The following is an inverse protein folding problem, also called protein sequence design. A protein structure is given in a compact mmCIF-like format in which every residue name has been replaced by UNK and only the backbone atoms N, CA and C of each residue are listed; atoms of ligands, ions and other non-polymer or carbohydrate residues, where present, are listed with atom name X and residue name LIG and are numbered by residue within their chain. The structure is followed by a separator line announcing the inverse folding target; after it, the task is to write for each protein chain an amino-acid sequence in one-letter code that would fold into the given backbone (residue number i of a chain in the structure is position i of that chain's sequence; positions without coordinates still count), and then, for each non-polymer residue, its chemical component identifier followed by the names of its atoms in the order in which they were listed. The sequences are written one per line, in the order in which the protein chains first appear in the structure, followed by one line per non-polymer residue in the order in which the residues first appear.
data_IF_188189723112
#
_entry.id   IF_188189723112
#
_cell.length_a   1.000
_cell.length_b   1.000
_cell.length_c   1.000
_cell.angle_alpha   90.00
_cell.angle_beta   90.00
_cell.angle_gamma   90.00
#
_symmetry.space_group_name_H-M   'P 1'
#
loop_
_entity.id
_entity.type
_entity.pdbx_description
1 polymer ?
#
# COMPACT_ATOMS: atom_id res chain seq x y z
N UNK A 1 6.85 -11.69 19.09
CA UNK A 1 7.15 -12.51 17.40
C UNK A 1 7.96 -11.33 16.90
N UNK A 2 8.96 -11.29 16.25
CA UNK A 2 9.36 -10.02 15.67
C UNK A 2 9.01 -9.73 14.39
N UNK A 3 8.75 -8.28 13.95
CA UNK A 3 8.55 -8.37 12.32
C UNK A 3 8.83 -9.38 11.68
N UNK A 4 7.56 -9.48 10.66
CA UNK A 4 8.10 -10.84 9.83
C UNK A 4 7.41 -10.01 8.57
N UNK A 5 8.27 -10.55 7.30
CA UNK A 5 7.81 -10.02 6.38
C UNK A 5 7.39 -11.32 5.15
N UNK A 6 6.35 -11.56 4.72
CA UNK A 6 5.72 -12.39 3.88
C UNK A 6 5.53 -12.46 2.73
N UNK A 7 6.48 -12.91 1.85
CA UNK A 7 5.45 -12.95 0.60
C UNK A 7 3.91 -13.78 0.39
N UNK A 8 2.77 -13.07 -0.21
CA UNK A 8 1.54 -13.03 0.18
C UNK A 8 0.86 -12.79 -1.46
N UNK A 9 0.51 -14.30 -1.85
CA UNK A 9 -0.49 -13.83 -3.08
C UNK A 9 -1.85 -13.95 -2.75
N UNK A 10 -2.82 -12.68 -3.52
CA UNK A 10 -3.63 -12.63 -3.71
C UNK A 10 -5.04 -13.71 -4.12
N UNK A 11 -5.66 -13.75 -3.61
CA UNK A 11 -6.93 -14.61 -3.98
C UNK A 11 -7.15 -14.34 -5.50
N UNK A 12 -8.05 -15.21 -6.10
CA UNK A 12 -8.95 -14.68 -7.63
C UNK A 12 -9.77 -13.45 -7.07
N UNK A 13 -9.35 -12.74 -8.75
CA UNK A 13 -9.86 -11.57 -8.13
C UNK A 13 -12.05 -11.51 -8.09
N UNK A 14 -12.53 -10.93 -7.30
CA UNK A 14 -13.87 -10.50 -7.99
C UNK A 14 -13.98 -9.29 -8.26
N UNK A 15 -15.39 -9.80 -9.85
CA UNK A 15 -15.55 -8.98 -10.51
C UNK A 15 -16.29 -7.48 -10.23
N UNK A 16 -15.33 -6.33 -9.99
CA UNK A 16 -15.62 -5.07 -9.88
C UNK A 16 -17.20 -4.77 -10.87
N UNK A 17 -18.39 -3.98 -10.04
CA UNK A 17 -19.25 -3.51 -10.96
C UNK A 17 -18.73 -2.81 -11.99
N UNK A 18 -19.13 -2.56 -13.28
CA UNK A 18 -19.09 -1.98 -14.45
C UNK A 18 -18.72 -0.42 -14.47
N UNK A 19 -20.25 -0.21 -13.42
CA UNK A 19 -20.19 1.51 -13.52
C UNK A 19 -19.22 1.71 -12.33
N UNK A 20 -18.69 0.79 -11.36
CA UNK A 20 -17.66 1.75 -11.06
C UNK A 20 -15.96 1.71 -11.52
N UNK A 21 -15.88 0.38 -12.10
CA UNK A 21 -14.99 0.52 -13.05
C UNK A 21 -14.48 1.37 -13.64
N UNK A 22 -16.10 2.05 -15.02
CA UNK A 22 -15.83 2.93 -15.85
C UNK A 22 -15.82 4.42 -15.09
N UNK A 23 -16.72 4.74 -13.86
CA UNK A 23 -16.28 5.44 -13.37
C UNK A 23 -14.95 6.05 -12.82
N UNK A 24 -14.16 5.07 -12.70
CA UNK A 24 -12.52 5.02 -12.08
C UNK A 24 -12.01 5.82 -13.16
N UNK A 25 -12.28 4.78 -14.42
CA UNK A 25 -11.75 5.13 -16.08
C UNK A 25 -11.56 6.98 -16.47
N UNK A 26 -12.91 7.06 -16.56
CA UNK A 26 -13.14 8.49 -16.59
C UNK A 26 -12.82 9.59 -15.54
N UNK A 27 -11.86 9.18 -14.43
CA UNK A 27 -11.07 10.09 -13.69
C UNK A 27 -9.18 10.27 -13.98
N UNK A 28 -8.27 10.78 -14.02
CA UNK A 28 -7.18 11.19 -14.09
C UNK A 28 -6.98 9.96 -12.77
N UNK A 29 -5.36 9.69 -13.41
CA UNK A 29 -4.83 7.85 -12.99
C UNK A 29 -4.93 8.19 -11.44
N UNK A 30 -4.08 9.28 -11.23
CA UNK A 30 -3.94 9.66 -9.64
C UNK A 30 -5.25 9.43 -8.70
N UNK A 31 -6.35 10.19 -9.28
CA UNK A 31 -7.65 10.39 -8.39
C UNK A 31 -8.62 9.34 -8.58
N UNK A 32 -8.22 8.44 -9.67
CA UNK A 32 -9.14 7.53 -9.81
C UNK A 32 -8.28 6.09 -8.82
N UNK A 33 -6.95 6.01 -8.78
CA UNK A 33 -6.08 5.37 -7.29
C UNK A 33 -7.03 5.70 -6.15
N UNK A 34 -6.58 7.20 -6.05
CA UNK A 34 -6.76 7.90 -5.02
C UNK A 34 -8.82 7.19 -4.48
N UNK A 35 -9.46 7.55 -5.54
CA UNK A 35 -10.93 6.77 -5.29
C UNK A 35 -11.13 5.33 -5.12
N UNK A 36 -9.98 4.97 -5.79
CA UNK A 36 -10.52 3.21 -5.41
C UNK A 36 -9.67 2.79 -3.67
N UNK A 37 -8.75 3.87 -3.36
CA UNK A 37 -8.53 3.66 -2.21
C UNK A 37 -9.71 4.09 -1.30
N UNK A 38 -10.36 4.93 -1.47
CA UNK A 38 -11.11 5.31 -0.53
C UNK A 38 -12.29 3.99 -0.27
N UNK A 39 -12.54 3.45 -1.19
CA UNK A 39 -13.38 2.57 -1.62
C UNK A 39 -13.07 1.34 -0.96
N UNK A 40 -11.93 0.84 -1.20
CA UNK A 40 -11.72 0.08 -0.10
C UNK A 40 -11.37 0.47 1.55
N UNK A 41 -11.15 1.54 1.87
CA UNK A 41 -11.73 1.98 2.87
C UNK A 41 -13.41 1.62 3.24
N UNK A 42 -14.14 1.83 2.87
CA UNK A 42 -15.44 1.48 2.67
C UNK A 42 -16.14 0.64 2.98
N UNK A 43 -14.79 -0.45 2.48
CA UNK A 43 -15.39 -2.06 2.76
C UNK A 43 -14.69 -2.56 3.50
N UNK A 44 -14.02 -1.70 4.84
CA UNK A 44 -13.24 -1.84 5.88
C UNK A 44 -11.68 -3.01 5.14
N UNK A 45 -11.47 -2.50 4.42
CA UNK A 45 -10.03 -3.56 4.05
C UNK A 45 -9.12 -2.84 4.78
N UNK A 46 -8.97 -1.81 4.74
CA UNK A 46 -8.07 -1.02 5.80
C UNK A 46 -7.98 0.24 6.91
N UNK A 47 -7.69 0.52 7.33
CA UNK A 47 -7.86 2.49 8.24
C UNK A 47 -7.45 3.33 7.56
N UNK A 48 -5.68 3.01 6.51
CA UNK A 48 -4.99 3.65 6.06
C UNK A 48 -4.81 2.77 5.15
N UNK A 49 -4.00 4.04 3.85
CA UNK A 49 -3.65 3.38 2.41
C UNK A 49 -3.08 4.46 2.27
N UNK A 50 -1.54 3.70 2.15
CA UNK A 50 -0.68 4.57 1.69
C UNK A 50 -0.85 4.63 -0.46
N UNK A 51 -0.69 5.26 -1.21
CA UNK A 51 -0.29 5.07 -2.68
C UNK A 51 0.71 5.90 -3.17
N UNK A 52 1.57 5.08 -3.48
CA UNK A 52 2.83 5.10 -3.85
C UNK A 52 2.73 4.86 -5.25
N UNK A 53 3.27 5.93 -6.67
CA UNK A 53 3.24 5.72 -7.59
C UNK A 53 5.07 5.57 -8.16
N UNK A 54 5.40 4.62 -9.34
CA UNK A 54 6.57 5.15 -10.09
C UNK A 54 6.09 6.69 -11.09
N UNK A 55 7.27 7.35 -11.30
CA UNK A 55 7.19 8.59 -12.20
C UNK A 55 7.72 8.00 -13.27
N UNK A 56 7.68 8.78 -14.78
CA UNK A 56 8.82 8.84 -15.65
C UNK A 56 9.74 8.80 -15.88
N UNK A 57 10.63 8.83 -14.50
CA UNK A 57 11.98 8.59 -14.64
C UNK A 57 12.11 7.56 -13.67
N UNK A 58 11.22 6.60 -13.88
CA UNK A 58 11.81 5.68 -12.64
C UNK A 58 11.71 5.42 -11.53
N UNK A 59 11.25 7.19 -10.37
CA UNK A 59 11.77 7.38 -9.07
C UNK A 59 10.14 6.82 -8.43
N UNK A 60 10.17 6.51 -7.10
CA UNK A 60 9.07 6.33 -6.53
C UNK A 60 8.90 7.59 -5.82
N UNK A 61 7.75 8.00 -5.63
CA UNK A 61 6.64 8.94 -5.12
C UNK A 61 5.88 8.82 -4.03
N UNK A 62 5.32 9.13 -3.32
CA UNK A 62 4.21 9.64 -2.58
C UNK A 62 3.21 10.47 -3.31
N UNK A 63 2.15 9.64 -3.72
CA UNK A 63 1.11 10.20 -4.09
C UNK A 63 0.07 10.82 -3.09
N UNK A 64 -0.57 9.99 -2.27
CA UNK A 64 -1.59 10.22 -1.68
C UNK A 64 -1.02 9.54 -0.46
N UNK A 65 -2.66 9.62 0.78
CA UNK A 65 -2.46 9.01 1.93
C UNK A 65 -3.72 9.15 2.33
N UNK A 66 -4.64 7.86 2.35
CA UNK A 66 -5.95 8.17 2.47
C UNK A 66 -6.48 7.46 3.60
N UNK A 67 -6.97 8.12 4.62
CA UNK A 67 -7.54 7.42 5.93
C UNK A 67 -8.83 7.70 6.16
N UNK A 68 -9.66 6.57 7.13
CA UNK A 68 -10.60 6.60 7.62
C UNK A 68 -11.23 8.17 8.10
N UNK A 69 -10.48 8.91 9.09
CA UNK A 69 -10.56 9.83 9.58
C UNK A 69 -10.22 11.05 8.76
N UNK A 70 -9.93 11.32 7.35
CA UNK A 70 -9.87 12.06 6.55
C UNK A 70 -7.98 12.90 7.20
N UNK A 71 -7.66 12.50 7.78
CA UNK A 71 -6.17 12.99 8.40
C UNK A 71 -5.05 12.55 7.81
N UNK A 72 -5.34 11.99 6.00
CA UNK A 72 -3.89 11.38 6.05
C UNK A 72 -3.30 12.14 5.30
N UNK A 73 -3.02 14.03 5.30
CA UNK A 73 -2.37 14.40 4.63
C UNK A 73 -1.22 14.82 5.63
N UNK A 74 -1.59 14.93 7.11
CA UNK A 74 -0.72 15.10 8.39
C UNK A 74 0.34 13.68 7.51
N UNK A 75 -0.15 12.74 8.01
CA UNK A 75 0.98 11.40 7.87
C UNK A 75 1.57 11.28 6.81
N UNK A 76 0.90 11.48 5.73
CA UNK A 76 1.55 11.95 4.35
C UNK A 76 2.83 12.98 4.55
N UNK A 77 2.24 14.16 4.51
CA UNK A 77 4.01 14.80 4.96
C UNK A 77 4.81 14.60 5.68
N UNK A 78 4.70 13.68 6.76
CA UNK A 78 5.74 12.85 7.97
C UNK A 78 6.61 11.81 6.76
N UNK A 79 6.03 11.14 6.19
CA UNK A 79 6.40 10.03 5.27
C UNK A 79 7.17 10.32 3.90
N UNK A 80 6.80 11.53 3.66
CA UNK A 80 7.70 12.22 2.12
C UNK A 80 9.00 12.47 2.94
N UNK A 81 9.01 12.51 3.80
CA UNK A 81 10.62 13.01 4.46
C UNK A 81 11.18 11.58 4.33
N UNK A 82 10.56 10.30 3.89
CA UNK A 82 11.59 9.24 4.18
C UNK A 82 12.65 9.37 2.90
N UNK A 83 14.14 9.47 2.85
CA UNK A 83 14.95 9.08 1.94
C UNK A 83 14.67 8.35 0.55
N UNK A 84 14.15 7.36 0.81
CA UNK A 84 13.58 6.41 -0.80
C UNK A 84 13.09 7.03 -1.55
N UNK A 85 12.16 8.05 -0.99
CA UNK A 85 11.16 8.57 -2.32
C UNK A 85 12.38 9.88 -3.21
N UNK A 86 11.94 9.67 -3.91
CA UNK A 86 12.66 10.64 -5.14
C UNK A 86 13.89 9.82 -5.49
N UNK A 87 13.72 8.47 -5.60
CA UNK A 87 15.04 7.46 -6.28
C UNK A 87 14.16 6.41 -6.38
N UNK A 88 15.48 5.44 -7.38
CA UNK A 88 14.84 4.35 -8.30
C UNK A 88 14.18 3.42 -7.46
N UNK A 89 12.85 3.17 -8.24
CA UNK A 89 12.77 1.60 -7.02
C UNK A 89 13.51 0.37 -7.21
N UNK A 90 14.31 0.35 -8.25
CA UNK A 90 15.08 -0.71 -8.12
C UNK A 90 16.37 -0.53 -7.34
N UNK A 91 16.60 0.46 -6.32
CA UNK A 91 17.50 0.51 -5.03
C UNK A 91 16.77 -0.46 -4.01
N UNK A 92 17.34 -1.56 -4.19
CA UNK A 92 16.84 -2.68 -3.29
C UNK A 92 17.01 -2.72 -2.20
N UNK A 93 15.86 -2.76 -1.29
CA UNK A 93 15.58 -3.02 0.16
C UNK A 93 15.33 -1.57 0.47
N UNK A 94 15.59 -0.34 0.21
CA UNK A 94 15.09 0.94 0.50
C UNK A 94 13.44 1.25 1.11
N UNK A 95 12.27 0.65 0.10
CA UNK A 95 11.13 0.71 0.39
C UNK A 95 10.49 -0.43 0.56
N UNK A 96 9.19 -0.22 1.38
CA UNK A 96 8.10 -1.55 1.25
C UNK A 96 7.99 -2.09 -0.11
N UNK A 97 7.87 -1.03 -1.21
CA UNK A 97 6.89 -1.22 -2.33
C UNK A 97 8.52 -1.67 -3.04
N UNK A 98 9.50 -1.01 -2.82
CA UNK A 98 10.85 -1.89 -3.10
C UNK A 98 10.98 -3.49 -2.98
N UNK A 99 10.48 -4.08 -1.29
CA UNK A 99 11.04 -4.97 -1.36
C UNK A 99 9.84 -6.08 -2.07
N UNK A 100 8.83 -5.49 -2.24
CA UNK A 100 7.67 -6.57 -2.75
C UNK A 100 7.49 -6.82 -3.86
N UNK A 101 8.43 -5.85 -4.92
CA UNK A 101 9.26 -5.75 -6.53
C UNK A 101 10.11 -6.97 -6.71
N UNK A 102 11.27 -6.44 -5.52
CA UNK A 102 12.22 -7.45 -5.84
C UNK A 102 11.21 -8.78 -4.94
N UNK A 103 10.89 -9.69 -4.71
CA UNK A 103 10.38 -10.38 -4.27
C UNK A 103 9.38 -11.02 -5.55
N UNK A 104 8.58 -10.06 -6.28
CA UNK A 104 8.12 -9.99 -7.46
C UNK A 104 6.74 -10.59 -6.89
N UNK A 105 6.06 -10.31 -5.80
CA UNK A 105 4.92 -10.92 -4.72
C UNK A 105 4.73 -9.70 -3.94
N UNK A 106 3.11 -9.34 -3.81
CA UNK A 106 2.80 -8.46 -2.64
C UNK A 106 3.46 -9.11 -1.62
N UNK A 107 3.06 -7.98 -0.43
CA UNK A 107 4.00 -8.75 1.14
C UNK A 107 2.55 -8.72 2.06
N UNK A 108 2.86 -9.45 3.06
CA UNK A 108 2.45 -9.09 4.19
C UNK A 108 3.10 -8.99 5.34
N UNK A 109 3.25 -7.63 6.22
CA UNK A 109 3.61 -7.60 7.38
C UNK A 109 2.70 -7.30 8.28
N UNK A 110 3.88 -8.38 9.59
CA UNK A 110 2.55 -8.41 10.70
C UNK A 110 3.68 -8.43 11.43
N UNK A 111 3.47 -8.43 12.86
CA UNK A 111 4.36 -9.00 14.22
C UNK A 111 4.71 -7.69 15.42
N UNK A 112 5.64 -7.61 16.43
CA UNK A 112 6.00 -6.26 16.95
C UNK A 112 6.89 -6.04 16.88
N UNK A 113 7.55 -4.90 16.40
CA UNK A 113 8.26 -3.54 15.88
C UNK A 113 8.42 -3.18 17.73
N UNK A 114 10.40 -3.53 17.46
CA UNK A 114 10.81 -2.91 18.67
C UNK A 114 12.31 -1.16 17.93
N UNK A 115 12.05 -0.01 18.33
CA UNK A 115 12.79 0.84 17.73
C UNK A 115 14.38 0.74 17.40
N UNK A 116 14.96 0.50 16.42
CA UNK A 116 16.43 0.05 16.35
C UNK A 116 16.44 -1.58 15.73
N UNK A 117 15.94 -2.31 15.56
CA UNK A 117 15.40 -3.62 15.34
C UNK A 117 15.06 -4.00 14.01
N UNK A 118 15.82 -4.86 13.37
CA UNK A 118 15.34 -5.33 11.89
C UNK A 118 14.40 -6.25 11.71
N UNK A 119 13.12 -6.45 11.05
CA UNK A 119 13.20 -5.29 10.11
C UNK A 119 12.98 -3.88 9.77
N UNK A 120 13.62 -2.77 9.47
CA UNK A 120 13.47 -1.57 9.86
C UNK A 120 12.21 -1.43 8.80
N UNK A 121 10.94 -0.57 9.63
CA UNK A 121 9.96 0.04 9.01
C UNK A 121 10.66 1.00 8.85
N UNK A 122 10.03 1.73 7.53
CA UNK A 122 10.53 3.19 7.14
C UNK A 122 9.94 4.22 8.74
N UNK A 123 10.72 4.92 8.84
CA UNK A 123 10.80 6.12 10.04
C UNK A 123 9.72 6.52 10.89
N UNK A 124 9.06 6.78 9.43
CA UNK A 124 7.56 7.57 9.61
C UNK A 124 6.12 7.01 9.66
N UNK A 125 6.66 5.83 9.31
CA UNK A 125 5.58 4.73 9.19
C UNK A 125 5.76 3.98 10.69
N UNK A 126 7.15 3.69 11.25
CA UNK A 126 7.16 3.07 12.67
C UNK A 126 6.56 4.27 13.77
N UNK A 127 7.01 5.17 13.50
CA UNK A 127 6.51 6.60 13.90
C UNK A 127 4.87 6.53 14.28
N UNK A 128 4.16 6.52 13.38
CA UNK A 128 2.66 5.99 12.81
C UNK A 128 2.36 4.95 13.82
N UNK A 129 2.95 3.91 13.45
CA UNK A 129 1.96 2.39 13.49
C UNK A 129 2.29 2.06 15.74
N UNK A 130 3.95 2.53 15.45
CA UNK A 130 3.38 2.50 17.24
C UNK A 130 3.70 3.61 18.61
N UNK A 131 3.41 4.78 17.43
CA UNK A 131 3.32 5.76 18.60
C UNK A 131 4.66 6.23 19.29
N UNK A 132 4.39 7.24 20.10
CA UNK A 132 5.69 7.40 20.95
C UNK A 132 6.32 6.54 21.60
N UNK A 133 6.05 5.29 22.00
CA UNK A 133 6.00 4.21 22.61
C UNK A 133 7.79 3.90 22.44
N UNK A 134 7.78 3.91 20.54
CA UNK A 134 8.72 2.84 20.03
C UNK A 134 8.83 1.41 19.55
N UNK A 135 7.57 1.00 20.83
CA UNK A 135 7.57 -0.38 20.58
C UNK A 135 6.32 -1.04 20.25
N UNK A 136 5.58 -2.21 20.14
CA UNK A 136 4.14 -2.36 19.86
C UNK A 136 4.01 -2.98 18.88
N UNK A 137 2.85 -3.85 18.42
CA UNK A 137 2.37 -4.65 17.14
C UNK A 137 2.17 -3.49 16.04
N UNK A 138 2.31 -3.70 14.66
CA UNK A 138 2.39 -2.82 13.86
C UNK A 138 0.98 -3.64 13.00
N UNK A 139 -0.06 -4.32 13.68
CA UNK A 139 -1.37 -4.77 13.06
C UNK A 139 -1.00 -5.77 11.66
N UNK A 140 -1.70 -5.46 10.49
CA UNK A 140 -1.37 -6.16 9.20
C UNK A 140 -1.15 -4.96 8.27
N UNK A 141 -0.51 -5.05 7.37
CA UNK A 141 0.11 -4.35 6.70
C UNK A 141 -0.03 -4.84 5.55
N UNK A 142 -0.55 -4.80 4.45
CA UNK A 142 -0.42 -5.77 2.82
C UNK A 142 0.17 -4.08 1.99
N UNK A 143 1.56 -4.39 1.48
CA UNK A 143 2.41 -4.08 0.62
C UNK A 143 1.25 -4.76 -0.61
N UNK A 144 0.85 -3.89 -1.57
CA UNK A 144 0.19 -4.10 -3.24
C UNK A 144 0.88 -3.89 -4.30
N UNK A 145 1.56 -4.94 -4.96
CA UNK A 145 2.27 -3.75 -5.78
C UNK A 145 1.58 -3.80 -6.73
N UNK A 146 1.67 -2.33 -7.43
CA UNK A 146 0.61 -1.81 -8.72
C UNK A 146 1.72 -2.50 -10.02
N UNK A 147 1.55 -2.91 -10.93
CA UNK A 147 2.02 -3.63 -12.04
C UNK A 147 1.20 -3.60 -13.53
N UNK A 148 2.53 -2.74 -13.99
CA UNK A 148 1.72 -2.78 -15.55
C UNK A 148 1.99 -4.44 -16.34
N UNK A 149 1.55 -4.33 -17.97
CA UNK A 149 2.27 -5.19 -18.70
C UNK A 149 3.95 -5.92 -18.03
N UNK A 150 4.18 -6.63 -18.43
CA UNK A 150 5.13 -7.77 -18.21
C UNK A 150 6.10 -7.23 -17.23
N UNK A 151 5.35 -7.10 -15.86
CA UNK A 151 5.49 -7.00 -14.37
C UNK A 151 6.20 -5.57 -14.65
N UNK A 152 6.10 -4.66 -15.52
CA UNK A 152 6.60 -3.35 -14.73
C UNK A 152 6.51 -2.57 -13.62
N UNK A 153 6.50 -1.77 -12.63
CA UNK A 153 6.44 -1.16 -11.76
C UNK A 153 5.95 0.05 -12.10
N UNK A 154 4.71 -0.05 -11.38
CA UNK A 154 3.80 1.20 -11.90
C UNK A 154 3.23 2.03 -10.27
N UNK A 155 3.85 1.09 -9.22
CA UNK A 155 3.73 1.66 -7.67
C UNK A 155 3.30 0.36 -7.05
N UNK A 156 2.28 1.17 -5.85
CA UNK A 156 2.07 0.03 -4.65
C UNK A 156 1.06 0.87 -3.65
N UNK A 157 0.20 -0.17 -3.42
CA UNK A 157 -1.24 0.03 -2.24
C UNK A 157 -0.70 -0.17 -0.94
N UNK A 158 -0.06 0.33 -0.26
CA UNK A 158 0.06 -0.06 1.08
C UNK A 158 -1.35 0.11 1.93
N UNK A 159 -2.03 -1.34 2.92
CA UNK A 159 -3.46 -1.14 2.98
C UNK A 159 -2.96 -1.33 4.86
N UNK A 160 -2.86 -0.33 6.03
CA UNK A 160 -2.69 -0.77 7.05
C UNK A 160 -4.45 -0.85 7.89
N UNK A 161 -3.77 -2.39 8.75
CA UNK A 161 -5.05 -2.72 9.38
C UNK A 161 -4.40 -2.68 10.92
N UNK A 162 -5.24 -2.40 11.47
CA UNK A 162 -5.04 -2.06 13.23
C UNK A 162 -4.80 -3.66 13.50
N UNK A 163 -4.62 -4.57 14.05
CA UNK A 163 -4.19 -5.40 15.22
C UNK A 163 -5.71 -5.65 15.74
N UNK A 164 -6.76 -5.04 16.47
CA UNK A 164 -7.92 -5.55 16.81
C UNK A 164 -8.89 -5.33 15.96
N UNK A 165 -8.29 -5.15 14.68
CA UNK A 165 -9.60 -5.24 13.35
C UNK A 165 -9.18 -7.07 12.35
N UNK A 166 -8.22 -7.38 12.82
CA UNK A 166 -7.75 -8.53 12.87
C UNK A 166 -7.14 -8.61 10.90
N UNK A 167 -6.81 -9.92 10.10
CA UNK A 167 -6.31 -9.77 9.15
C UNK A 167 -7.89 -9.15 8.22
N UNK A 168 -7.70 -9.11 6.74
CA UNK A 168 -8.34 -9.02 5.34
C UNK A 168 -8.77 -10.10 5.61
N UNK A 169 -11.03 -10.00 5.84
CA UNK A 169 -11.33 -11.25 6.06
C UNK A 169 -12.63 -11.81 4.85
N UNK A 170 -13.17 -12.70 4.73
CA UNK A 170 -14.28 -13.25 4.07
C UNK A 170 -13.94 -12.60 2.33
N UNK A 171 -14.94 -11.75 1.76
CA UNK A 171 -13.89 -11.74 0.32
C UNK A 171 -13.29 -10.08 0.26
N UNK A 172 -13.15 -9.67 1.06
CA UNK A 172 -11.79 -8.33 1.51
C UNK A 172 -10.84 -8.38 0.58
N UNK A 173 -10.28 -9.96 0.24
CA UNK A 173 -8.73 -9.67 -0.83
C UNK A 173 -9.47 -9.54 -1.76
N UNK A 174 -10.35 -10.80 -2.08
CA UNK A 174 -11.14 -11.01 -4.06
C UNK A 174 -11.29 -9.65 -4.31
N UNK A 175 -12.48 -9.01 -3.50
CA UNK A 175 -12.26 -7.32 -4.21
C UNK A 175 -11.32 -6.68 -3.85
N UNK A 176 -10.42 -6.41 -2.88
CA UNK A 176 -9.39 -5.75 -3.02
C UNK A 176 -8.51 -6.19 -4.52
N UNK A 177 -8.44 -7.56 -4.59
CA UNK A 177 -7.49 -7.58 -5.95
C UNK A 177 -8.37 -7.47 -7.11
N UNK A 178 -9.65 -7.37 -7.08
CA UNK A 178 -10.61 -7.18 -8.52
C UNK A 178 -10.06 -5.52 -8.37
N UNK A 179 -10.21 -4.57 -7.74
CA UNK A 179 -9.82 -3.18 -7.67
C UNK A 179 -8.86 -3.04 -8.27
N UNK A 180 -7.59 -3.38 -7.61
CA UNK A 180 -6.35 -3.60 -8.02
C UNK A 180 -6.27 -4.01 -9.30
N UNK A 181 -6.42 -4.92 -9.77
CA UNK A 181 -6.47 -4.58 -11.63
C UNK A 181 -6.72 -3.88 -11.90
N UNK A 182 -8.13 -3.47 -11.73
CA UNK A 182 -8.80 -1.72 -12.64
C UNK A 182 -7.55 -0.79 -12.40
N UNK A 183 -7.38 -0.59 -11.10
CA UNK A 183 -6.05 0.29 -10.74
C UNK A 183 -4.87 0.13 -11.87
N UNK A 184 -4.37 -0.88 -11.93
CA UNK A 184 -3.48 -1.19 -12.93
C UNK A 184 -3.56 -0.66 -13.84
N UNK A 185 -4.69 -1.13 -14.74
CA UNK A 185 -5.04 -1.20 -16.04
C UNK A 185 -5.14 0.26 -15.82
N UNK A 186 -5.57 1.25 -15.07
CA UNK A 186 -5.83 2.87 -15.35
C UNK A 186 -4.62 3.75 -15.59
N UNK A 187 -3.64 3.11 -14.30
CA UNK A 187 -2.37 3.48 -14.72
C UNK A 187 -1.12 3.34 -15.75
N UNK A 188 -1.33 2.20 -16.02
CA UNK A 188 -1.11 1.53 -17.68
C UNK A 188 -1.21 2.60 -18.86
N UNK A 189 -2.84 2.95 -19.04
CA UNK A 189 -3.00 4.05 -20.36
C UNK A 189 -3.76 3.21 -21.00
#
# INVERSE_FOLDING_TARGET
MAVSIIPFKMPDPMEIPDHIADGLRQMPADEAVKKGAELLLDIDAAETIIYERVDEEGDLQMRAVVTRNGRGEELGEQLRQQEFYGKPLTEEGNSLAGAAFACKSSLLIMGQAVAGEEPLLPTGLAQHLLGGSGDGNVGFMYVLTLAGADDHPLGALTLLRPQATGPLNHEQPNITEGLRRVLCGILEG
#
